data_IF_903732512806
#
_entry.id   IF_903732512806
#
_cell.length_a   1.000
_cell.length_b   1.000
_cell.length_c   1.000
_cell.angle_alpha   90.00
_cell.angle_beta   90.00
_cell.angle_gamma   90.00
#
_symmetry.space_group_name_H-M   'P 1'
#
loop_
_entity.id
_entity.type
_entity.pdbx_description
1 polymer ?
#
# COMPACT_ATOMS: atom_id res chain seq x y z
N UNK A 1 4.61 -14.04 -3.37
CA UNK A 1 4.19 -14.47 -1.99
C UNK A 1 2.51 -13.68 -1.53
N UNK A 2 2.12 -14.30 -0.52
CA UNK A 2 0.94 -13.28 0.81
C UNK A 2 1.06 -13.75 1.95
N UNK A 3 0.94 -12.10 2.59
CA UNK A 3 1.70 -11.59 3.76
C UNK A 3 0.19 -12.41 4.25
N UNK A 4 0.28 -13.02 5.45
CA UNK A 4 -0.65 -13.69 6.66
C UNK A 4 -1.31 -12.81 7.73
N UNK A 5 -2.66 -12.58 7.64
CA UNK A 5 -2.81 -11.59 8.79
C UNK A 5 -2.28 -11.71 10.23
N UNK A 6 -1.87 -12.60 10.60
CA UNK A 6 -1.15 -13.34 11.66
C UNK A 6 0.09 -13.34 12.19
N UNK A 7 0.75 -12.66 10.87
CA UNK A 7 2.27 -12.78 10.45
C UNK A 7 2.81 -11.76 11.24
N UNK A 8 4.35 -11.31 11.55
CA UNK A 8 4.60 -10.01 11.83
C UNK A 8 4.47 -9.25 11.34
N UNK A 9 5.09 -9.13 9.93
CA UNK A 9 4.47 -8.59 8.60
C UNK A 9 3.20 -7.62 8.52
N UNK A 10 1.93 -9.06 8.65
CA UNK A 10 0.59 -8.95 8.56
C UNK A 10 0.41 -7.80 10.04
N UNK A 11 0.87 -8.24 11.28
CA UNK A 11 0.39 -7.21 12.27
C UNK A 11 0.86 -5.71 12.01
N UNK A 12 2.44 -5.92 11.20
CA UNK A 12 2.61 -4.45 10.92
C UNK A 12 1.97 -3.64 9.96
N UNK A 13 1.51 -4.13 8.90
CA UNK A 13 0.80 -3.23 8.19
C UNK A 13 -0.60 -3.41 8.95
N UNK A 14 -0.91 -3.89 9.80
CA UNK A 14 -1.95 -3.70 10.39
C UNK A 14 -2.61 -2.39 10.97
N UNK A 15 -1.51 -2.24 11.91
CA UNK A 15 -0.92 -1.27 12.79
C UNK A 15 -1.71 0.08 11.95
N UNK A 16 -1.36 0.37 10.46
CA UNK A 16 -1.32 1.37 10.11
C UNK A 16 -2.74 1.22 9.08
N UNK A 17 -3.30 0.35 9.60
CA UNK A 17 -5.30 0.47 9.03
C UNK A 17 -5.33 -0.50 7.82
N UNK A 18 -4.71 -1.50 7.44
CA UNK A 18 -4.45 -2.30 6.31
C UNK A 18 -5.76 -3.89 7.04
N UNK A 19 -6.12 -3.67 5.93
CA UNK A 19 -7.23 -4.42 6.53
C UNK A 19 -7.22 -6.13 6.11
N UNK A 20 -7.02 -7.01 7.13
CA UNK A 20 -6.70 -8.54 7.26
C UNK A 20 -7.62 -9.23 5.65
N UNK A 21 -8.79 -8.54 5.33
CA UNK A 21 -9.38 -9.36 3.68
C UNK A 21 -7.92 -8.94 2.87
N UNK A 22 -7.80 -7.54 3.15
CA UNK A 22 -6.72 -7.17 2.30
C UNK A 22 -5.86 -7.90 1.82
N UNK A 23 -5.00 -8.43 2.57
CA UNK A 23 -3.93 -9.29 2.27
C UNK A 23 -4.16 -10.29 2.78
N UNK A 24 -5.06 -11.51 2.80
CA UNK A 24 -5.61 -12.23 2.50
C UNK A 24 -6.06 -12.92 0.83
N UNK A 25 -6.74 -11.49 0.62
CA UNK A 25 -6.86 -11.67 -1.09
C UNK A 25 -6.04 -10.91 -1.89
N UNK A 26 -4.76 -10.87 -1.35
CA UNK A 26 -3.49 -9.60 -2.36
C UNK A 26 -2.16 -10.67 -2.44
N UNK A 27 -2.07 -10.62 -3.02
CA UNK A 27 -0.42 -11.97 -4.08
C UNK A 27 0.22 -10.47 -4.02
N UNK A 28 1.72 -10.50 -3.51
CA UNK A 28 2.73 -9.52 -3.58
C UNK A 28 3.63 -10.55 -4.59
N UNK A 29 4.06 -9.43 -5.48
CA UNK A 29 5.51 -10.08 -6.85
C UNK A 29 6.18 -9.23 -7.08
N UNK A 30 7.15 -9.27 -6.09
CA UNK A 30 8.58 -8.23 -6.99
C UNK A 30 9.05 -8.33 -8.20
N UNK A 31 8.85 -7.13 -8.67
CA UNK A 31 9.73 -7.01 -10.11
C UNK A 31 10.59 -6.03 -9.85
N UNK A 32 11.82 -6.42 -10.93
CA UNK A 32 12.45 -5.60 -11.10
C UNK A 32 12.68 -4.22 -12.09
N UNK A 33 11.93 -3.88 -12.88
CA UNK A 33 11.43 -3.11 -13.85
C UNK A 33 10.16 -2.50 -13.72
N UNK A 34 10.30 -1.20 -12.50
CA UNK A 34 9.03 -0.36 -12.56
C UNK A 34 9.38 1.06 -11.76
N UNK A 35 8.73 1.98 -13.09
CA UNK A 35 8.81 3.29 -12.53
C UNK A 35 8.22 3.95 -11.22
N UNK A 36 7.62 3.23 -10.21
CA UNK A 36 6.84 3.43 -8.78
C UNK A 36 7.39 2.33 -8.07
N UNK A 37 7.59 2.54 -6.84
CA UNK A 37 7.70 1.72 -5.59
C UNK A 37 6.52 0.75 -5.37
N UNK A 38 5.48 0.77 -5.70
CA UNK A 38 4.58 -0.09 -5.88
C UNK A 38 3.04 -0.11 -6.55
N UNK A 39 2.60 -0.87 -6.80
CA UNK A 39 1.17 -0.93 -7.66
C UNK A 39 0.41 -2.33 -7.71
N UNK A 40 -0.71 -1.78 -7.46
CA UNK A 40 -1.95 -2.46 -7.28
C UNK A 40 -2.71 -2.76 -8.70
N UNK A 41 -2.29 -3.95 -9.10
CA UNK A 41 -3.31 -4.57 -10.11
C UNK A 41 -4.62 -5.50 -10.29
N UNK A 42 -5.98 -5.05 -10.04
CA UNK A 42 -7.09 -5.76 -10.10
C UNK A 42 -7.19 -6.72 -10.52
N UNK A 43 -7.72 -7.82 -10.21
CA UNK A 43 -7.76 -9.09 -10.97
C UNK A 43 -9.13 -9.24 -11.42
N UNK A 44 -9.70 -9.86 -12.32
CA UNK A 44 -11.40 -9.84 -12.66
C UNK A 44 -12.09 -10.92 -11.88
N UNK A 45 -11.60 -11.63 -11.71
CA UNK A 45 -12.10 -12.69 -11.43
C UNK A 45 -11.89 -12.88 -8.95
N UNK A 46 -11.58 -12.09 -8.98
CA UNK A 46 -11.70 -12.27 -7.23
C UNK A 46 -9.79 -11.54 -7.15
N UNK A 47 -9.49 -11.24 -6.02
CA UNK A 47 -8.59 -10.46 -5.02
C UNK A 47 -7.45 -9.38 -6.17
N UNK A 48 -6.41 -9.13 -5.42
CA UNK A 48 -5.29 -8.43 -6.41
C UNK A 48 -3.61 -8.68 -6.44
N UNK A 49 -3.44 -8.59 -7.65
CA UNK A 49 -1.59 -8.36 -7.54
C UNK A 49 -0.99 -7.38 -7.20
N UNK A 50 -0.52 -7.15 -6.14
CA UNK A 50 0.74 -6.16 -5.47
C UNK A 50 1.88 -6.37 -6.54
N UNK A 51 2.26 -5.62 -7.53
CA UNK A 51 3.31 -5.92 -7.89
C UNK A 51 4.26 -4.40 -7.16
N UNK A 52 5.40 -4.98 -7.01
CA UNK A 52 6.40 -4.11 -5.84
C UNK A 52 7.91 -4.15 -6.38
N UNK A 53 8.44 -2.86 -6.62
CA UNK A 53 9.80 -2.73 -7.14
C UNK A 53 10.88 -3.14 -6.46
N UNK A 54 11.57 -4.29 -6.91
CA UNK A 54 12.59 -4.66 -5.92
C UNK A 54 13.60 -3.89 -5.04
N UNK A 55 13.68 -4.09 -3.57
CA UNK A 55 14.54 -2.91 -3.10
C UNK A 55 13.82 -1.94 -2.91
N UNK A 56 12.53 -1.68 -2.92
CA UNK A 56 11.73 -0.33 -2.49
C UNK A 56 11.00 -0.69 -1.36
N UNK A 57 11.27 -2.00 -0.76
CA UNK A 57 10.97 -2.57 0.92
C UNK A 57 12.16 -3.40 1.24
N UNK A 58 11.90 -3.03 2.40
CA UNK A 58 12.91 -3.89 3.60
C UNK A 58 12.73 -4.71 3.89
N UNK A 59 13.77 -6.03 3.79
CA UNK A 59 12.91 -7.20 4.76
C UNK A 59 14.35 -7.54 5.73
N UNK A 60 13.23 -7.95 6.95
CA UNK A 60 14.32 -8.39 7.82
C UNK A 60 15.45 -9.52 7.60
N UNK A 61 16.53 -9.95 8.52
CA UNK A 61 16.84 -11.40 8.23
C UNK A 61 15.94 -12.31 8.32
N UNK A 62 14.71 -12.35 8.97
CA UNK A 62 13.78 -13.83 9.39
C UNK A 62 12.88 -13.25 7.77
N UNK A 63 12.76 -12.62 6.52
CA UNK A 63 11.88 -12.03 5.34
C UNK A 63 11.02 -11.28 5.95
N UNK A 64 10.76 -11.10 7.43
CA UNK A 64 9.14 -10.13 7.92
C UNK A 64 9.70 -8.48 6.87
N UNK A 65 8.44 -7.81 7.12
CA UNK A 65 8.65 -6.16 6.58
C UNK A 65 9.17 -5.82 7.45
N UNK A 66 10.31 -4.77 7.57
CA UNK A 66 10.89 -4.03 8.24
C UNK A 66 9.58 -3.02 8.70
N UNK A 67 9.97 -2.40 10.12
CA UNK A 67 8.35 -1.27 10.60
C UNK A 67 9.60 0.12 10.00
N UNK A 68 9.35 0.86 9.02
CA UNK A 68 9.75 1.65 8.72
C UNK A 68 8.78 2.61 7.75
N UNK A 69 9.50 3.79 7.50
CA UNK A 69 9.26 4.39 6.01
C UNK A 69 8.72 3.73 4.86
N UNK A 70 9.98 2.89 4.79
CA UNK A 70 9.20 1.76 3.88
C UNK A 70 7.67 1.11 3.73
N UNK A 71 7.54 0.90 4.20
CA UNK A 71 6.13 0.72 4.61
C UNK A 71 4.76 1.40 4.30
N UNK A 72 5.27 2.74 3.58
CA UNK A 72 4.05 3.64 3.17
C UNK A 72 3.76 3.38 1.91
N UNK A 73 4.50 2.87 0.77
CA UNK A 73 4.05 2.13 -0.14
C UNK A 73 3.03 1.05 -0.38
N UNK A 74 3.26 0.24 0.98
CA UNK A 74 2.73 -0.76 0.78
C UNK A 74 1.23 -1.05 1.17
N UNK A 75 1.15 0.17 2.08
CA UNK A 75 -0.16 0.63 2.92
C UNK A 75 -1.08 1.51 2.43
N UNK A 76 -0.83 2.35 1.10
CA UNK A 76 -0.99 2.74 0.37
C UNK A 76 -1.77 1.73 -0.84
N UNK A 77 -0.79 0.73 -0.90
CA UNK A 77 -1.33 0.07 -2.49
C UNK A 77 -2.52 -1.30 -1.63
N UNK A 78 -2.31 -1.89 -0.21
CA UNK A 78 -3.28 -2.60 0.05
C UNK A 78 -4.73 -2.01 0.70
N UNK A 79 -4.61 -0.18 0.79
CA UNK A 79 -5.91 0.27 0.49
C UNK A 79 -6.68 -0.04 -0.63
N UNK A 80 -5.72 0.70 -1.96
CA UNK A 80 -6.29 -0.02 -3.52
C UNK A 80 -7.37 -1.00 -3.17
N UNK A 81 -6.06 -2.62 -2.76
CA UNK A 81 -6.52 -3.70 -2.87
C UNK A 81 -8.08 -3.91 -1.86
N UNK A 82 -7.82 -3.56 -0.80
CA UNK A 82 -9.56 -3.22 0.16
C UNK A 82 -10.86 -2.43 -0.63
N UNK A 83 -10.66 -1.72 -1.49
CA UNK A 83 -11.23 -0.93 -2.08
C UNK A 83 -11.96 -1.85 -3.31
N UNK A 84 -11.06 -2.31 -4.52
CA UNK A 84 -11.27 -2.74 -5.10
C UNK A 84 -12.23 -4.61 -4.36
N UNK A 85 -11.95 -5.08 -3.50
CA UNK A 85 -12.61 -5.71 -2.64
C UNK A 85 -14.25 -5.66 -2.06
N UNK A 86 -13.83 -4.11 -1.42
CA UNK A 86 -15.41 -3.43 -1.27
C UNK A 86 -16.22 -3.18 -2.20
N UNK A 87 -15.47 -2.44 -3.91
CA UNK A 87 -16.47 -1.98 -4.43
C UNK A 87 -16.80 -2.94 -5.52
N UNK A 88 -16.13 -3.80 -5.78
CA UNK A 88 -16.06 -5.12 -6.62
C UNK A 88 -15.15 -4.52 -7.88
N UNK A 89 -14.96 -5.17 -9.11
CA UNK A 89 -13.60 -5.10 -10.00
C UNK A 89 -13.99 -3.76 -11.42
N UNK A 90 -15.76 -3.98 -11.82
CA UNK A 90 -16.02 -3.14 -12.63
C UNK A 90 -16.23 -1.77 -12.22
N UNK A 91 -16.45 -1.58 -10.69
CA UNK A 91 -16.47 0.08 -9.66
C UNK A 91 -15.29 0.19 -9.58
N UNK A 92 -14.53 -0.19 -9.28
CA UNK A 92 -13.15 0.03 -8.90
C UNK A 92 -12.74 0.82 -10.21
N UNK A 93 -12.59 0.02 -11.42
CA UNK A 93 -12.11 0.65 -12.21
C UNK A 93 -12.60 1.93 -13.06
N UNK A 94 -14.26 1.82 -13.19
CA UNK A 94 -14.91 2.88 -13.31
C UNK A 94 -14.87 4.11 -12.01
N UNK A 95 -14.73 3.77 -11.17
CA UNK A 95 -14.23 5.08 -10.22
C UNK A 95 -12.88 5.63 -10.83
N UNK A 96 -11.90 4.86 -10.83
CA UNK A 96 -10.49 5.54 -11.22
C UNK A 96 -10.72 5.85 -12.55
N UNK A 97 -11.42 5.80 -13.13
CA UNK A 97 -11.34 6.21 -14.42
C UNK A 97 -12.01 7.57 -14.82
N UNK A 98 -13.09 7.42 -13.85
CA UNK A 98 -13.90 8.63 -14.12
C UNK A 98 -13.07 9.71 -12.74
N UNK A 99 -12.62 9.32 -11.68
CA UNK A 99 -11.26 10.13 -11.13
C UNK A 99 -10.30 10.63 -12.14
N UNK A 100 -9.64 10.50 -13.00
CA UNK A 100 -8.68 10.80 -14.14
C UNK A 100 -9.58 11.06 -15.26
N UNK A 101 -10.75 11.27 -15.41
CA UNK A 101 -11.45 12.44 -16.24
C UNK A 101 -12.10 13.37 -15.56
N UNK A 102 -12.31 13.61 -14.65
CA UNK A 102 -12.59 14.47 -13.66
C UNK A 102 -12.07 15.88 -13.55
N UNK A 103 -12.35 17.36 -13.32
CA UNK A 103 -11.60 18.42 -14.07
C UNK A 103 -10.47 18.73 -13.69
N UNK A 104 -9.18 19.29 -14.57
CA UNK A 104 -7.74 19.32 -13.99
C UNK A 104 -8.05 20.01 -13.68
N UNK A 105 -7.09 20.25 -12.18
CA UNK A 105 -6.90 21.52 -11.10
C UNK A 105 -6.88 20.74 -9.89
N UNK A 106 -7.61 19.51 -9.50
CA UNK A 106 -7.66 18.21 -8.36
C UNK A 106 -6.48 17.50 -8.32
N UNK A 107 -5.13 17.49 -7.53
CA UNK A 107 -4.32 17.21 -7.17
C UNK A 107 -5.26 15.25 -6.68
N UNK A 108 -4.17 14.27 -7.33
CA UNK A 108 -4.72 12.86 -7.61
C UNK A 108 -4.77 12.75 -5.95
N UNK A 109 -4.48 13.25 -4.93
CA UNK A 109 -4.03 12.84 -3.41
C UNK A 109 -5.64 13.03 -2.89
N UNK A 110 -5.85 14.37 -3.16
CA UNK A 110 -7.34 14.92 -2.61
C UNK A 110 -8.64 14.03 -3.47
N UNK A 111 -8.44 13.23 -4.34
CA UNK A 111 -9.51 12.59 -5.20
C UNK A 111 -10.21 12.12 -4.32
N UNK A 112 -11.56 11.83 -3.82
CA UNK A 112 -12.11 10.75 -3.16
C UNK A 112 -11.64 9.26 -3.12
N UNK A 113 -11.74 8.54 -4.34
CA UNK A 113 -10.96 7.43 -4.24
C UNK A 113 -9.50 7.00 -4.07
N UNK A 114 -8.16 8.23 -4.19
CA UNK A 114 -7.34 8.01 -3.55
C UNK A 114 -6.80 8.74 -1.97
N UNK A 115 -7.70 9.78 -1.57
CA UNK A 115 -7.34 10.31 -0.90
C UNK A 115 -7.02 9.21 0.94
N UNK A 116 -7.85 8.65 0.78
CA UNK A 116 -8.12 7.43 2.19
C UNK A 116 -6.46 6.90 1.72
N UNK A 117 -6.39 6.67 0.79
CA UNK A 117 -4.64 5.51 0.61
C UNK A 117 -3.48 6.56 0.43
N UNK A 118 -3.76 7.81 0.32
CA UNK A 118 -2.61 8.83 0.88
C UNK A 118 -2.54 8.99 2.31
N UNK A 119 -3.40 9.55 2.75
CA UNK A 119 -3.74 9.50 3.97
C UNK A 119 -3.18 8.36 4.62
N UNK A 120 -3.22 7.38 4.62
CA UNK A 120 -2.86 6.03 5.36
C UNK A 120 -1.28 5.84 5.01
N UNK A 121 -0.74 6.27 4.10
CA UNK A 121 0.57 6.24 3.67
C UNK A 121 1.22 7.14 4.28
N UNK A 122 0.95 8.64 4.36
CA UNK A 122 0.72 9.73 4.90
C UNK A 122 1.56 9.09 6.68
N UNK A 123 0.04 8.96 7.44
CA UNK A 123 0.52 8.14 8.38
C UNK A 123 1.55 7.54 9.88
N UNK A 124 1.96 6.56 7.98
CA UNK A 124 3.66 5.69 8.23
C UNK A 124 4.22 6.73 8.43
N UNK A 125 4.84 7.22 7.15
CA UNK A 125 5.74 8.25 6.89
C UNK A 125 5.36 9.28 8.06
N UNK A 126 4.58 10.20 8.55
CA UNK A 126 4.90 10.19 10.00
C UNK A 126 4.95 10.29 11.35
N UNK A 127 4.61 8.56 11.81
CA UNK A 127 5.06 7.88 12.39
C UNK A 127 6.54 7.57 12.66
N UNK A 128 7.34 7.46 11.49
CA UNK A 128 8.49 7.28 11.40
C UNK A 128 9.74 8.39 11.18
N UNK A 129 9.14 9.11 10.30
CA UNK A 129 9.60 10.80 10.17
C UNK A 129 9.82 11.15 11.89
N UNK A 130 9.33 11.29 12.59
CA UNK A 130 9.12 11.55 14.05
C UNK A 130 9.63 10.97 14.70
N UNK A 131 10.23 9.34 13.98
CA UNK A 131 11.24 8.66 15.16
C UNK A 131 13.07 9.16 14.37
N UNK A 132 13.01 9.22 13.38
CA UNK A 132 13.66 9.60 12.95
C UNK A 132 15.04 10.89 13.85
N UNK A 133 13.85 11.81 13.85
CA UNK A 133 14.11 12.82 14.49
C UNK A 133 15.09 12.75 16.46
N UNK A 134 14.50 11.79 16.91
CA UNK A 134 14.32 11.37 18.04
C UNK A 134 15.88 10.56 18.58
N UNK A 135 16.27 9.99 17.61
CA UNK A 135 17.59 9.10 17.54
C UNK A 135 18.59 10.16 17.06
N UNK A 136 19.23 10.97 17.46
CA UNK A 136 20.58 10.98 17.51
C UNK A 136 21.70 10.32 17.72
N UNK A 137 22.33 9.96 16.83
CA UNK A 137 23.84 8.83 16.50
C UNK A 137 24.10 9.02 17.63
N UNK A 138 24.08 7.97 18.53
CA UNK A 138 24.89 7.36 19.48
C UNK A 138 25.70 7.13 19.50
N UNK A 139 27.44 7.55 18.41
CA UNK A 139 28.25 7.16 18.36
C UNK A 139 29.10 6.42 19.24
#
# INVERSE_FOLDING_TARGET
MRIQPESVSGKRLRKYGVAAQALRGTTILAVFWMPVAAFTLPLPFGGCVLLVREGAIQWDAQGDLMDGIALAPLVHQFCHAYQRQQWGFARYLARHAWSRLAPRGVPLRHRQVERECYLAAQAVQEAHASRQEVEPQSL
#
